data_IF_902437748483
#
_entry.id   IF_902437748483
#
_cell.length_a   1.000
_cell.length_b   1.000
_cell.length_c   1.000
_cell.angle_alpha   90.00
_cell.angle_beta   90.00
_cell.angle_gamma   90.00
#
_symmetry.space_group_name_H-M   'P 1'
#
loop_
_entity.id
_entity.type
_entity.pdbx_description
1 polymer ?
#
# COMPACT_ATOMS: atom_id res chain seq x y z
N UNK A 1 -6.14 23.54 -11.44
CA UNK A 1 -5.89 22.25 -11.35
C UNK A 1 -6.72 21.95 -9.55
N UNK A 2 -7.55 20.73 -9.63
CA UNK A 2 -8.24 20.65 -8.48
C UNK A 2 -7.51 19.94 -7.38
N UNK A 3 -7.01 20.45 -5.99
CA UNK A 3 -6.38 20.00 -4.75
C UNK A 3 -6.73 18.75 -4.54
N UNK A 4 -6.02 17.55 -4.72
CA UNK A 4 -5.90 16.43 -4.25
C UNK A 4 -5.58 15.51 -3.02
N UNK A 5 -5.58 15.13 -2.34
CA UNK A 5 -4.45 14.25 -1.37
C UNK A 5 -4.38 13.02 -1.76
N UNK A 6 -3.12 11.97 -1.80
CA UNK A 6 -3.33 10.44 -2.04
C UNK A 6 -2.93 9.63 -1.45
N UNK A 7 -4.03 8.64 -0.93
CA UNK A 7 -3.64 8.09 0.23
C UNK A 7 -2.81 6.56 -0.48
N UNK A 8 -2.00 6.01 -0.29
CA UNK A 8 -1.33 4.55 -0.89
C UNK A 8 -1.25 4.03 0.74
N UNK A 9 -2.08 2.42 0.19
CA UNK A 9 -2.06 1.29 1.12
C UNK A 9 -1.09 0.76 0.11
N UNK A 10 -0.22 0.16 1.14
CA UNK A 10 1.39 -0.26 0.77
C UNK A 10 1.25 -1.37 0.88
N UNK A 11 0.60 -2.31 1.20
CA UNK A 11 0.76 -4.05 1.25
C UNK A 11 -0.53 -4.04 0.09
N UNK A 12 -1.26 -3.42 -0.53
CA UNK A 12 -1.98 -3.59 -1.33
C UNK A 12 -1.67 -2.93 -2.76
N UNK A 13 -0.99 -2.05 -2.86
CA UNK A 13 -0.47 -2.02 -3.60
C UNK A 13 1.00 -2.82 -4.10
N UNK A 14 1.51 -3.06 -3.17
CA UNK A 14 2.77 -4.25 -3.11
C UNK A 14 2.17 -5.45 -3.57
N UNK A 15 1.32 -5.70 -2.89
CA UNK A 15 0.65 -7.76 -3.56
C UNK A 15 -0.30 -7.21 -5.13
N UNK A 16 -0.44 -6.00 -5.33
CA UNK A 16 -1.64 -6.27 -6.66
C UNK A 16 -0.78 -5.84 -7.51
N UNK A 17 -0.09 -5.15 -7.51
CA UNK A 17 1.27 -4.65 -9.11
C UNK A 17 2.42 -4.95 -8.63
N UNK A 18 3.45 -5.02 -7.30
CA UNK A 18 4.52 -4.98 -7.29
C UNK A 18 5.41 -6.60 -7.17
N UNK A 19 4.54 -6.93 -6.47
CA UNK A 19 5.10 -8.55 -5.89
C UNK A 19 5.62 -9.42 -6.82
N UNK A 20 7.09 -9.95 -7.23
CA UNK A 20 7.75 -10.40 -7.84
C UNK A 20 7.78 -10.17 -9.16
N UNK A 21 7.61 -8.46 -9.83
CA UNK A 21 8.05 -7.75 -10.39
C UNK A 21 9.44 -7.19 -10.44
N UNK A 22 9.97 -6.64 -11.43
CA UNK A 22 11.34 -6.11 -11.09
C UNK A 22 11.10 -4.19 -10.92
N UNK A 23 10.01 -3.80 -10.61
CA UNK A 23 9.94 -2.35 -10.80
C UNK A 23 9.12 -1.98 -9.56
N UNK A 24 9.60 -2.62 -8.35
CA UNK A 24 9.33 -2.16 -7.14
C UNK A 24 10.26 -0.89 -6.57
N UNK A 25 11.27 -0.50 -7.23
CA UNK A 25 11.66 1.09 -6.86
C UNK A 25 11.05 2.18 -7.58
N UNK A 26 10.10 2.31 -6.67
CA UNK A 26 8.68 3.27 -7.36
C UNK A 26 8.71 4.60 -6.74
N UNK A 27 8.93 5.64 -7.51
CA UNK A 27 8.36 6.90 -7.54
C UNK A 27 7.21 7.07 -6.93
N UNK A 28 6.37 7.19 -5.63
CA UNK A 28 4.90 7.02 -5.02
C UNK A 28 4.46 8.55 -5.57
N UNK A 29 5.05 9.18 -5.57
CA UNK A 29 5.03 10.91 -6.25
C UNK A 29 4.59 11.02 -8.11
N UNK A 30 5.54 10.49 -8.14
CA UNK A 30 5.25 10.29 -9.79
C UNK A 30 4.72 9.46 -10.05
N UNK A 31 4.03 8.22 -9.94
CA UNK A 31 2.89 7.17 -9.68
C UNK A 31 1.90 8.00 -9.05
N UNK A 32 1.19 8.61 -8.30
CA UNK A 32 0.27 9.25 -7.70
C UNK A 32 -0.19 9.96 -8.96
N UNK A 33 0.92 11.08 -9.31
CA UNK A 33 0.52 12.12 -10.60
C UNK A 33 0.00 11.39 -11.49
N UNK A 34 0.63 10.45 -12.07
CA UNK A 34 0.54 9.60 -13.34
C UNK A 34 -1.22 9.02 -13.29
N UNK A 35 -1.40 8.63 -12.07
CA UNK A 35 -2.84 7.59 -11.78
C UNK A 35 -4.20 9.14 -11.64
N UNK A 36 -3.71 9.99 -11.19
CA UNK A 36 -4.79 10.95 -10.90
C UNK A 36 -4.69 11.75 -12.27
N UNK A 37 -3.48 11.94 -12.98
CA UNK A 37 -3.66 12.55 -14.30
C UNK A 37 -3.39 13.99 -14.10
N UNK A 38 -3.32 15.15 -15.14
CA UNK A 38 -2.81 16.12 -15.20
C UNK A 38 -4.12 17.56 -14.55
N UNK A 39 -4.96 17.35 -14.70
CA UNK A 39 -6.02 18.01 -14.05
C UNK A 39 -5.93 18.28 -12.88
N UNK A 40 -5.23 17.34 -11.63
CA UNK A 40 -5.22 17.38 -10.53
C UNK A 40 -3.74 17.81 -9.68
N UNK A 41 -4.12 19.10 -9.09
CA UNK A 41 -2.25 19.23 -8.43
C UNK A 41 -2.35 18.19 -6.77
N UNK A 42 -1.30 16.75 -6.81
CA UNK A 42 -0.84 16.22 -5.66
C UNK A 42 -0.66 16.78 -4.76
N UNK A 43 -1.19 18.15 -3.86
CA UNK A 43 -0.79 18.22 -2.73
C UNK A 43 0.51 17.18 -1.53
N UNK A 44 -0.13 16.37 -1.63
CA UNK A 44 0.74 15.24 -0.58
C UNK A 44 0.38 13.76 -1.25
N UNK A 45 1.32 12.74 -0.68
CA UNK A 45 1.14 11.19 -0.72
C UNK A 45 1.37 10.62 0.77
N UNK A 46 0.29 10.39 0.67
CA UNK A 46 0.54 9.31 2.33
C UNK A 46 0.26 8.31 2.04
N UNK A 47 1.46 7.81 2.24
CA UNK A 47 2.24 6.14 2.31
C UNK A 47 1.71 5.65 3.62
N UNK A 48 0.82 4.82 3.62
CA UNK A 48 0.67 3.60 5.01
C UNK A 48 1.16 2.34 4.65
N UNK A 49 2.37 1.47 5.71
CA UNK A 49 3.04 0.88 5.38
C UNK A 49 3.53 0.24 6.79
N UNK A 50 4.02 -0.66 7.40
CA UNK A 50 4.81 -1.37 8.06
C UNK A 50 6.11 -1.76 8.30
N UNK A 51 6.91 -1.67 9.22
CA UNK A 51 8.42 -2.04 9.00
C UNK A 51 8.45 -3.62 8.19
N UNK A 52 8.75 -4.15 7.73
CA UNK A 52 8.80 -5.80 7.58
C UNK A 52 9.47 -6.36 8.37
N UNK A 53 9.83 -7.72 8.34
CA UNK A 53 10.41 -8.46 9.81
C UNK A 53 11.47 -9.25 8.74
N UNK A 54 12.87 -9.65 8.88
CA UNK A 54 13.56 -10.33 8.47
C UNK A 54 12.90 -11.78 8.44
N UNK A 55 13.00 -12.80 7.55
CA UNK A 55 12.75 -13.92 7.39
C UNK A 55 13.70 -14.61 6.74
N UNK A 56 14.02 -16.34 8.01
CA UNK A 56 15.35 -16.59 7.12
C UNK A 56 15.38 -17.16 5.60
N UNK A 57 14.32 -17.16 4.98
CA UNK A 57 13.96 -17.15 3.33
C UNK A 57 14.40 -16.01 3.00
N UNK A 58 14.61 -14.73 3.15
CA UNK A 58 14.67 -13.21 2.96
C UNK A 58 15.03 -12.40 3.84
N UNK A 59 16.88 -12.72 4.05
CA UNK A 59 17.48 -11.81 4.65
C UNK A 59 17.45 -10.18 4.79
N UNK A 60 17.41 -10.00 3.39
CA UNK A 60 17.56 -9.00 2.71
C UNK A 60 16.02 -8.02 2.79
N UNK A 61 15.06 -8.47 3.00
CA UNK A 61 13.95 -7.40 2.69
C UNK A 61 13.83 -6.37 3.67
N UNK A 62 13.87 -6.37 4.94
CA UNK A 62 14.24 -5.72 5.67
C UNK A 62 15.30 -4.25 5.17
N UNK A 63 16.62 -4.79 4.53
CA UNK A 63 17.09 -3.86 4.06
C UNK A 63 16.95 -3.04 3.33
N UNK A 64 16.32 -3.54 2.12
CA UNK A 64 15.60 -3.51 1.38
C UNK A 64 14.50 -2.16 1.05
N UNK A 65 13.74 -2.81 2.38
CA UNK A 65 12.85 -1.68 2.72
C UNK A 65 13.21 -0.62 3.41
N UNK A 66 14.32 -1.00 3.94
CA UNK A 66 14.53 0.64 4.49
C UNK A 66 15.74 1.83 3.83
N UNK A 67 16.04 0.96 2.45
CA UNK A 67 16.51 1.79 1.51
C UNK A 67 15.65 2.26 0.33
N UNK A 68 14.44 1.71 0.49
CA UNK A 68 13.50 1.92 -0.08
C UNK A 68 12.76 3.52 0.52
N UNK A 69 12.76 3.24 1.86
CA UNK A 69 12.06 4.46 2.68
C UNK A 69 12.86 5.71 2.65
N UNK A 70 14.56 5.10 3.07
CA UNK A 70 15.55 6.79 2.82
C UNK A 70 15.53 7.17 1.03
N UNK A 71 14.82 6.10 0.06
CA UNK A 71 14.95 6.78 -0.80
C UNK A 71 13.48 7.56 -1.29
N UNK A 72 12.87 6.74 -0.76
CA UNK A 72 11.56 7.77 -0.61
C UNK A 72 11.22 9.01 0.53
N UNK A 73 12.08 9.34 1.41
CA UNK A 73 12.19 10.47 2.23
C UNK A 73 12.72 11.65 1.74
N UNK A 74 13.99 11.22 0.46
CA UNK A 74 14.23 12.72 -0.44
C UNK A 74 12.94 12.94 -1.55
N UNK A 75 11.90 12.76 -1.70
CA UNK A 75 10.56 13.10 -2.48
C UNK A 75 10.43 13.99 -2.04
N UNK A 76 9.61 15.40 -2.52
CA UNK A 76 8.81 16.62 -1.66
C UNK A 76 7.40 15.40 -1.76
N UNK A 77 6.42 16.26 -1.08
CA UNK A 77 5.04 15.88 -0.73
C UNK A 77 4.89 14.43 -0.20
N UNK A 78 5.88 13.67 0.23
CA UNK A 78 5.77 12.44 0.24
C UNK A 78 5.59 12.12 2.00
N UNK A 79 4.72 11.64 2.74
CA UNK A 79 4.11 11.54 4.07
C UNK A 79 4.41 9.93 4.40
N UNK A 80 5.54 9.23 4.82
CA UNK A 80 5.09 8.24 5.82
C UNK A 80 4.79 8.04 6.73
N UNK A 81 3.70 6.68 6.54
CA UNK A 81 2.64 6.55 8.02
C UNK A 81 2.94 5.31 8.38
N UNK A 82 3.39 5.09 9.64
CA UNK A 82 4.04 3.41 10.13
C UNK A 82 2.93 2.62 10.62
N UNK A 83 2.77 1.67 10.28
CA UNK A 83 1.81 0.92 11.56
C UNK A 83 3.10 0.05 12.24
N UNK A 84 2.54 -1.13 12.67
CA UNK A 84 3.28 -2.15 13.22
C UNK A 84 3.09 -3.72 13.21
N UNK A 85 3.29 -4.84 13.09
CA UNK A 85 3.43 -5.51 13.38
C UNK A 85 3.41 -6.31 15.28
N UNK A 86 2.21 -6.86 15.51
CA UNK A 86 1.91 -7.84 16.16
C UNK A 86 2.12 -9.42 16.58
N UNK A 87 3.60 -9.58 17.30
CA UNK A 87 3.99 -10.98 17.66
C UNK A 87 2.84 -11.52 18.22
N UNK A 88 2.39 -12.43 18.45
CA UNK A 88 1.25 -13.56 19.08
C UNK A 88 1.56 -14.89 19.21
N UNK A 89 1.96 -15.79 20.54
CA UNK A 89 1.87 -16.74 20.24
C UNK A 89 0.46 -17.63 20.18
N UNK A 90 -0.13 -18.37 19.26
CA UNK A 90 -2.02 -18.86 18.79
C UNK A 90 -2.02 -20.31 19.01
N UNK A 91 -2.60 -21.02 19.22
CA UNK A 91 -2.69 -22.37 18.94
C UNK A 91 -3.83 -22.30 18.21
N UNK A 92 -3.20 -22.96 16.59
CA UNK A 92 -3.97 -23.17 15.67
C UNK A 92 -4.13 -24.38 15.00
N UNK A 93 -5.36 -24.80 14.44
CA UNK A 93 -5.87 -25.61 13.92
C UNK A 93 -4.48 -26.00 12.84
N UNK A 94 -4.08 -27.16 12.20
CA UNK A 94 -4.11 -27.80 11.19
C UNK A 94 -4.88 -27.43 9.91
N UNK A 95 -4.16 -26.77 8.74
CA UNK A 95 -4.99 -26.66 7.34
C UNK A 95 -4.92 -28.59 6.96
N UNK A 96 -5.70 -29.48 6.98
CA UNK A 96 -4.86 -30.93 6.13
C UNK A 96 -6.42 -31.01 5.61
N UNK A 97 -6.57 -31.57 4.29
CA UNK A 97 -7.52 -32.40 4.23
C UNK A 97 -7.53 -33.87 4.56
N UNK A 98 -9.18 -34.35 4.55
CA UNK A 98 -9.40 -35.78 5.25
C UNK A 98 -8.84 -36.80 4.59
N UNK A 99 -8.05 -37.14 5.50
CA UNK A 99 -7.32 -38.24 4.80
C UNK A 99 -8.18 -39.19 3.80
N UNK A 100 -7.53 -39.64 2.98
CA UNK A 100 -8.30 -40.50 1.80
C UNK A 100 -9.25 -41.44 1.68
N UNK A 101 -8.36 -42.07 2.89
CA UNK A 101 -7.95 -43.74 3.55
C UNK A 101 -9.10 -43.80 4.18
N UNK A 102 -9.10 -42.92 5.81
CA UNK A 102 -9.35 -43.57 6.75
C UNK A 102 -10.93 -42.31 7.32
N UNK A 103 -10.73 -40.69 6.26
CA UNK A 103 -11.83 -39.40 6.91
C UNK A 103 -11.37 -38.62 8.00
N UNK A 104 -10.14 -39.10 8.88
CA UNK A 104 -9.83 -38.71 10.29
C UNK A 104 -9.52 -37.55 9.11
N UNK A 105 -10.37 -36.51 10.32
CA UNK A 105 -9.65 -35.03 10.41
C UNK A 105 -8.53 -34.73 11.30
N UNK A 106 -7.47 -34.43 11.20
CA UNK A 106 -6.69 -34.15 12.98
C UNK A 106 -7.18 -33.40 13.49
N UNK A 107 -7.90 -33.47 14.64
CA UNK A 107 -8.04 -31.89 15.78
C UNK A 107 -6.64 -31.70 16.45
N UNK A 108 -6.05 -31.42 15.94
CA UNK A 108 -4.61 -31.00 16.16
C UNK A 108 -4.38 -29.97 16.13
N UNK A 109 -4.38 -29.27 17.05
CA UNK A 109 -3.67 -27.73 17.36
C UNK A 109 -2.36 -27.29 17.34
N UNK A 110 -1.84 -26.78 16.70
CA UNK A 110 0.36 -26.16 16.68
C UNK A 110 -0.01 -25.21 17.08
N UNK A 111 1.29 -24.95 18.04
CA UNK A 111 1.54 -23.74 18.62
C UNK A 111 2.11 -22.80 17.55
N UNK A 112 1.63 -21.96 16.85
CA UNK A 112 1.98 -21.05 15.81
C UNK A 112 2.43 -19.56 16.38
N UNK A 113 3.30 -18.91 15.44
CA UNK A 113 3.76 -17.52 15.78
C UNK A 113 2.88 -16.24 14.80
N UNK A 114 1.75 -16.04 15.01
CA UNK A 114 1.03 -15.54 14.27
C UNK A 114 1.37 -13.94 14.81
N UNK A 115 1.90 -13.65 13.17
CA UNK A 115 2.63 -12.07 12.81
C UNK A 115 1.44 -11.25 12.22
N UNK A 116 1.01 -10.25 13.05
CA UNK A 116 -0.47 -9.78 12.41
C UNK A 116 -0.22 -7.81 12.30
N UNK A 117 -0.26 -7.92 11.19
CA UNK A 117 0.22 -5.95 10.92
C UNK A 117 -1.37 -5.48 11.53
N UNK A 118 -1.33 -4.08 11.84
CA UNK A 118 -1.75 -3.29 13.27
C UNK A 118 -2.12 -1.87 12.82
N UNK A 119 -3.32 -1.58 12.46
CA UNK A 119 -3.17 0.12 11.97
C UNK A 119 -3.13 0.42 10.73
N UNK A 120 -2.39 -0.14 9.84
CA UNK A 120 -2.81 0.75 8.44
C UNK A 120 -3.80 1.07 8.08
N UNK A 121 -5.14 0.14 7.84
CA UNK A 121 -6.28 0.60 7.47
C UNK A 121 -7.39 1.07 8.24
N UNK A 122 -7.30 1.77 9.91
CA UNK A 122 -7.11 2.84 10.68
C UNK A 122 -6.80 3.72 10.62
N UNK A 123 -5.21 3.70 10.60
CA UNK A 123 -4.51 5.25 10.09
C UNK A 123 -5.27 5.39 8.86
N UNK A 124 -5.64 5.12 7.77
CA UNK A 124 -5.70 5.52 6.59
C UNK A 124 -7.17 6.20 6.65
N UNK A 125 -8.17 5.37 7.40
CA UNK A 125 -9.40 5.62 7.67
C UNK A 125 -9.43 7.26 8.58
N UNK A 126 -9.04 6.73 9.35
CA UNK A 126 -9.01 8.39 10.51
C UNK A 126 -7.89 9.50 9.40
N UNK A 127 -6.81 8.99 8.87
CA UNK A 127 -6.19 10.44 8.06
C UNK A 127 -6.86 10.72 6.81
N UNK A 128 -7.20 9.72 6.20
CA UNK A 128 -8.85 10.32 5.01
C UNK A 128 -9.85 11.52 5.75
N UNK A 129 -10.26 11.05 6.74
CA UNK A 129 -11.74 11.73 7.12
C UNK A 129 -11.45 13.02 7.90
N UNK A 130 -10.01 12.87 8.46
CA UNK A 130 -9.99 14.27 9.17
C UNK A 130 -9.38 15.04 8.01
N UNK A 131 -8.79 14.41 7.17
CA UNK A 131 -8.24 15.80 5.88
C UNK A 131 -9.90 15.99 5.47
N UNK A 132 -10.54 14.95 5.06
CA UNK A 132 -11.60 15.66 4.39
C UNK A 132 -12.46 16.90 5.48
N UNK A 133 -12.73 16.46 6.31
CA UNK A 133 -13.23 17.30 7.85
C UNK A 133 -12.38 18.79 7.56
N UNK A 134 -11.15 18.53 7.99
CA UNK A 134 -10.54 20.13 7.62
C UNK A 134 -10.65 20.74 6.47
N UNK A 135 -10.94 20.45 5.31
CA UNK A 135 -11.01 20.86 4.17
C UNK A 135 -9.67 21.05 3.26
N UNK A 136 -8.38 20.09 3.92
CA UNK A 136 -7.81 20.10 3.19
C UNK A 136 -7.26 20.05 1.86
N UNK A 137 -8.04 19.65 1.18
CA UNK A 137 -7.63 19.67 -0.46
C UNK A 137 -9.67 19.65 -1.18
N UNK A 138 -9.35 19.84 -2.57
CA UNK A 138 -11.16 19.75 -3.00
C UNK A 138 -11.24 18.38 -3.32
N UNK A 139 -10.31 17.33 -3.76
CA UNK A 139 -10.64 15.89 -3.86
C UNK A 139 -9.50 15.27 -3.06
N UNK A 140 -10.05 13.87 -2.74
CA UNK A 140 -9.13 13.10 -2.69
C UNK A 140 -9.11 11.47 -3.21
N UNK A 141 -8.25 10.60 -3.30
CA UNK A 141 -7.60 9.86 -4.14
C UNK A 141 -7.17 8.45 -3.27
N UNK A 142 -7.77 7.28 -3.35
CA UNK A 142 -7.40 6.30 -2.40
C UNK A 142 -6.62 5.27 -3.12
N UNK A 143 -6.01 4.84 -2.63
CA UNK A 143 -5.06 3.61 -3.66
C UNK A 143 -5.36 2.31 -2.88
N UNK A 144 -6.22 1.32 -3.25
CA UNK A 144 -6.39 0.48 -2.73
C UNK A 144 -7.72 -0.48 -2.89
N UNK A 145 -7.70 -2.11 -2.28
CA UNK A 145 -8.15 -2.97 -3.47
C UNK A 145 -9.50 -3.33 -2.16
N UNK A 146 -8.78 -2.91 -0.57
CA UNK A 146 -9.31 -3.94 0.78
C UNK A 146 -10.66 -2.82 0.55
N UNK A 147 -11.92 -4.13 0.82
CA UNK A 147 -13.58 -3.52 1.14
C UNK A 147 -13.02 -2.58 2.46
N UNK A 148 -12.68 -3.09 3.50
CA UNK A 148 -12.69 -2.57 4.98
C UNK A 148 -12.37 -1.14 4.82
N UNK A 149 -11.68 -0.44 3.84
CA UNK A 149 -12.27 1.01 3.77
C UNK A 149 -13.38 1.21 2.78
N UNK A 150 -14.40 0.88 2.32
CA UNK A 150 -15.40 1.07 2.11
C UNK A 150 -16.05 2.13 2.66
N UNK A 151 -16.34 1.83 4.01
CA UNK A 151 -16.51 2.83 5.14
C UNK A 151 -15.88 4.50 4.82
N UNK A 152 -15.17 4.71 5.26
CA UNK A 152 -14.50 6.21 5.27
C UNK A 152 -14.72 6.55 3.89
N UNK A 153 -14.69 5.91 2.45
CA UNK A 153 -15.25 6.35 1.43
C UNK A 153 -16.16 6.67 1.09
N UNK A 154 -17.37 5.83 2.00
CA UNK A 154 -18.83 6.07 1.67
C UNK A 154 -19.39 8.01 2.32
N UNK A 155 -18.09 7.42 3.69
CA UNK A 155 -18.45 8.63 4.47
C UNK A 155 -18.25 9.64 3.81
N UNK A 156 -16.53 9.73 3.55
CA UNK A 156 -16.46 11.06 2.77
C UNK A 156 -17.06 11.77 1.22
N UNK A 157 -17.62 10.46 0.69
CA UNK A 157 -18.54 10.97 -0.70
C UNK A 157 -19.82 11.48 -0.25
N UNK A 158 -20.68 10.78 0.78
CA UNK A 158 -22.18 10.76 1.11
C UNK A 158 -22.16 11.80 2.43
N UNK A 159 -21.63 11.72 3.26
CA UNK A 159 -21.46 12.65 4.47
C UNK A 159 -20.83 13.95 4.32
N UNK A 160 -19.46 13.84 3.49
CA UNK A 160 -18.96 15.06 3.84
C UNK A 160 -19.29 15.76 2.33
N UNK A 161 -19.68 15.28 1.68
CA UNK A 161 -19.79 15.98 -0.03
C UNK A 161 -18.27 15.92 -0.42
N UNK A 162 -17.45 15.21 -0.31
CA UNK A 162 -15.82 15.26 -1.24
C UNK A 162 -16.06 14.82 -2.31
N UNK A 163 -15.83 14.76 -3.47
CA UNK A 163 -14.71 13.56 -4.26
C UNK A 163 -13.81 12.76 -3.94
N UNK A 164 -14.19 11.44 -3.57
CA UNK A 164 -13.42 10.81 -3.98
C UNK A 164 -13.01 9.64 -4.90
N UNK A 165 -11.92 9.33 -5.56
CA UNK A 165 -11.62 8.43 -6.49
C UNK A 165 -10.66 7.34 -5.75
N UNK A 166 -11.07 5.94 -6.46
CA UNK A 166 -10.52 5.13 -5.46
C UNK A 166 -10.00 4.49 -7.16
N UNK A 167 -8.56 3.80 -6.84
CA UNK A 167 -7.50 3.00 -7.83
C UNK A 167 -7.08 2.03 -6.72
N UNK A 168 -7.65 1.14 -7.78
CA UNK A 168 -7.60 -0.35 -7.28
C UNK A 168 -5.91 -0.89 -8.11
N UNK A 169 -5.18 -1.65 -7.26
CA UNK A 169 -3.93 -2.26 -7.58
C UNK A 169 -4.22 -3.64 -8.05
N UNK A 170 -5.49 -4.26 -7.70
CA UNK A 170 -5.47 -5.70 -7.90
C UNK A 170 -6.17 -5.67 -9.34
N UNK A 171 -6.34 -6.67 -9.99
CA UNK A 171 -7.40 -7.03 -11.16
C UNK A 171 -8.48 -7.53 -10.88
N UNK A 172 -8.73 -7.98 -9.90
CA UNK A 172 -10.38 -8.32 -9.23
C UNK A 172 -10.60 -6.69 -8.72
N UNK A 173 -12.08 -6.74 -9.25
CA UNK A 173 -12.86 -5.40 -8.85
C UNK A 173 -13.11 -5.46 -7.38
N UNK A 174 -13.22 -4.60 -6.70
CA UNK A 174 -13.57 -4.48 -5.42
C UNK A 174 -15.14 -3.65 -5.71
N UNK A 175 -15.99 -4.47 -5.12
CA UNK A 175 -17.56 -3.89 -5.53
C UNK A 175 -18.24 -3.25 -5.00
N UNK A 176 -17.44 -2.88 -3.26
CA UNK A 176 -17.67 -2.02 -2.35
C UNK A 176 -17.37 -1.01 -2.77
N UNK A 177 -16.11 -0.67 -2.97
CA UNK A 177 -15.29 0.59 -3.39
C UNK A 177 -15.96 1.11 -4.45
N UNK A 178 -16.13 0.33 -5.48
CA UNK A 178 -16.51 0.62 -6.76
C UNK A 178 -18.12 1.35 -6.28
N UNK A 179 -18.94 0.85 -5.40
CA UNK A 179 -20.35 1.47 -5.42
C UNK A 179 -19.94 2.71 -4.35
N UNK A 180 -19.46 3.30 -3.62
CA UNK A 180 -19.23 3.97 -2.66
C UNK A 180 -18.09 5.28 -3.57
N UNK A 181 -17.34 4.99 -3.94
CA UNK A 181 -16.60 5.75 -4.59
C UNK A 181 -17.05 6.57 -5.67
N UNK A 182 -16.76 7.93 -5.99
CA UNK A 182 -16.88 9.16 -6.95
C UNK A 182 -16.33 8.68 -8.71
N UNK A 183 -15.46 7.79 -8.34
CA UNK A 183 -14.72 7.17 -9.75
C UNK A 183 -13.70 6.37 -8.96
N UNK A 184 -14.00 5.35 -9.87
CA UNK A 184 -13.00 3.95 -9.32
C UNK A 184 -12.51 3.01 -11.09
N UNK A 185 -10.81 2.67 -10.91
CA UNK A 185 -10.34 2.38 -11.67
C UNK A 185 -9.46 1.49 -11.28
N UNK A 186 -9.27 0.24 -11.84
CA UNK A 186 -8.27 -0.74 -11.46
C UNK A 186 -7.25 -0.19 -12.18
N UNK A 187 -5.64 -0.15 -11.83
CA UNK A 187 -4.79 0.28 -12.07
C UNK A 187 -3.69 -0.25 -13.46
N UNK A 188 -3.82 0.28 -14.35
CA UNK A 188 -2.93 -0.66 -15.52
C UNK A 188 -1.79 -1.01 -15.06
N UNK A 189 -1.32 -2.24 -15.02
CA UNK A 189 0.22 -3.33 -14.62
C UNK A 189 1.48 -2.60 -15.26
N UNK A 190 1.64 -1.67 -16.45
CA UNK A 190 2.61 -1.06 -16.66
C UNK A 190 2.56 0.33 -16.62
N UNK A 191 1.96 0.81 -15.33
CA UNK A 191 2.40 2.45 -15.11
C UNK A 191 3.43 1.95 -13.93
N UNK A 192 3.57 1.28 -13.15
CA UNK A 192 4.60 1.07 -12.11
C UNK A 192 5.96 1.08 -12.90
N UNK A 193 5.93 0.49 -14.19
CA UNK A 193 7.63 0.72 -15.01
C UNK A 193 7.90 1.73 -15.14
N UNK A 194 6.84 2.90 -15.80
CA UNK A 194 7.13 4.15 -16.14
C UNK A 194 7.35 5.20 -14.95
N UNK A 195 7.50 4.83 -13.46
CA UNK A 195 7.19 5.25 -12.41
C UNK A 195 8.21 5.13 -11.66
N UNK A 196 9.60 5.04 -11.98
CA UNK A 196 10.77 4.56 -11.12
C UNK A 196 11.59 5.44 -10.44
N UNK A 197 12.11 5.49 -9.47
CA UNK A 197 13.19 6.28 -8.96
C UNK A 197 14.32 5.91 -9.67
N UNK A 198 15.62 6.98 -9.49
CA UNK A 198 16.58 6.99 -10.18
C UNK A 198 17.64 5.61 -9.76
N UNK A 199 18.63 5.05 -10.34
CA UNK A 199 18.97 4.15 -9.49
C UNK A 199 19.48 4.43 -8.39
N UNK A 200 20.31 5.05 -8.56
CA UNK A 200 21.13 5.86 -7.38
C UNK A 200 21.06 7.20 -6.75
N UNK A 201 20.76 7.58 -5.75
CA UNK A 201 19.95 8.10 -5.08
C UNK A 201 20.68 8.96 -4.15
N UNK A 202 21.23 10.33 -3.99
CA UNK A 202 22.78 11.27 -3.08
C UNK A 202 21.68 11.43 -2.02
N UNK A 203 21.68 11.02 -0.77
CA UNK A 203 20.91 11.44 0.75
C UNK A 203 21.77 13.08 0.95
N UNK A 204 21.04 13.83 1.75
CA UNK A 204 21.25 14.82 2.38
C UNK A 204 22.60 15.07 3.40
N UNK A 205 23.20 13.68 3.62
CA UNK A 205 24.80 13.51 4.45
C UNK A 205 25.33 13.02 3.04
N UNK A 206 25.26 13.00 2.44
CA UNK A 206 26.31 12.94 1.32
C UNK A 206 26.76 11.51 0.85
N UNK A 207 25.76 10.57 1.50
CA UNK A 207 25.93 9.27 1.26
C UNK A 207 25.01 9.05 0.21
N UNK A 208 25.34 7.35 -1.11
CA UNK A 208 24.75 7.42 -1.79
C UNK A 208 24.07 5.60 -2.13
N UNK A 209 22.52 5.73 -2.03
CA UNK A 209 21.56 4.76 -1.94
C UNK A 209 21.55 4.26 -3.21
N UNK A 210 21.33 2.85 -3.40
CA UNK A 210 21.03 2.00 -4.95
C UNK A 210 19.97 1.15 -4.58
N UNK A 211 19.26 1.25 -5.87
CA UNK A 211 18.16 0.33 -6.15
C UNK A 211 18.94 -0.98 -5.83
N UNK A 212 17.36 -1.76 -5.11
CA UNK A 212 18.28 -3.20 -4.20
C UNK A 212 18.13 -4.08 -6.01
N UNK A 213 18.77 -4.69 -5.92
CA UNK A 213 19.47 -6.03 -7.35
C UNK A 213 17.22 -6.28 -7.11
N UNK A 214 17.10 -6.31 -8.94
CA UNK A 214 15.68 -6.96 -8.94
C UNK A 214 14.38 -5.94 -8.53
N UNK A 215 14.83 -4.86 -8.07
CA UNK A 215 13.68 -4.21 -7.89
C UNK A 215 13.56 -2.80 -9.21
N UNK A 216 14.43 -2.80 -10.02
CA UNK A 216 14.21 -2.20 -11.25
C UNK A 216 14.48 -2.76 -12.29
N UNK A 217 14.43 -2.52 -13.61
CA UNK A 217 15.17 -2.90 -15.00
C UNK A 217 15.99 -2.13 -15.36
N UNK A 218 16.28 -1.41 -15.22
CA UNK A 218 18.14 -0.42 -15.40
C UNK A 218 18.42 -0.57 -14.32
N UNK A 219 19.84 -1.22 -14.76
CA UNK A 219 21.02 -1.21 -13.97
C UNK A 219 21.26 0.92 -13.45
#
# INVERSE_FOLDING_TARGET
MIRTIVYIDGFNLFYGLLQHKPNRWLDLVKFAKTIVGPHYDVLTVKYFTSKTKSYPENPQSLLNQHYYWLALSTLPKIKLIEGFYQKSKRLMPFYREPCKSCSLVPNHLAPVVKLEEKRPDVNIATEMLMDAISENADAFTLITGDSDLAAPVQAIRYQLKKPIAVFNPHKATCLELKRFASFYKNIPADIPAQCQLPYNIALPDGTTIHAPTGWTTSP
#
